data_IF_136020719386
#
_entry.id   IF_136020719386
#
_cell.length_a   1.000
_cell.length_b   1.000
_cell.length_c   1.000
_cell.angle_alpha   90.00
_cell.angle_beta   90.00
_cell.angle_gamma   90.00
#
_symmetry.space_group_name_H-M   'P 1'
#
loop_
_entity.id
_entity.type
_entity.pdbx_description
1 polymer ?
#
# COMPACT_ATOMS: atom_id res chain seq x y z
N UNK A 1 30.26 19.93 19.87
CA UNK A 1 30.51 20.82 19.30
C UNK A 1 29.58 21.39 20.08
N UNK A 2 30.41 22.50 21.05
CA UNK A 2 28.98 23.50 22.11
C UNK A 2 28.81 24.60 21.99
N UNK A 3 27.63 24.69 21.43
CA UNK A 3 27.17 26.15 21.17
C UNK A 3 26.21 26.44 22.31
N UNK A 4 26.72 28.19 22.67
CA UNK A 4 26.55 28.72 24.18
C UNK A 4 24.88 29.25 23.75
N UNK A 5 24.38 29.71 24.83
CA UNK A 5 22.88 29.96 25.00
C UNK A 5 23.04 31.75 25.27
N UNK A 6 21.43 32.19 24.55
CA UNK A 6 21.40 33.59 24.12
C UNK A 6 20.43 33.79 25.28
N UNK A 7 21.09 34.81 26.38
CA UNK A 7 20.57 34.95 27.69
C UNK A 7 18.97 36.31 26.99
N UNK A 8 17.87 36.20 27.38
CA UNK A 8 16.94 36.97 27.45
C UNK A 8 16.58 38.16 28.11
N UNK A 9 16.10 39.15 27.47
CA UNK A 9 16.36 40.67 27.84
C UNK A 9 14.84 40.43 28.56
N UNK A 10 13.98 40.97 29.52
CA UNK A 10 12.85 41.23 30.78
C UNK A 10 12.28 42.52 29.65
N UNK A 11 11.14 42.51 29.48
CA UNK A 11 10.08 43.87 29.05
C UNK A 11 10.18 44.84 30.03
N UNK A 12 10.13 45.93 29.87
CA UNK A 12 10.11 46.95 31.30
C UNK A 12 8.27 47.05 31.56
N UNK A 13 8.29 47.46 32.61
CA UNK A 13 7.53 47.85 33.53
C UNK A 13 6.17 49.16 33.26
N UNK A 14 5.33 48.60 32.80
CA UNK A 14 4.54 50.00 32.57
C UNK A 14 3.39 50.63 33.77
N UNK A 15 3.70 51.03 34.14
CA UNK A 15 3.01 52.13 35.29
C UNK A 15 1.69 52.34 34.72
N UNK A 16 0.63 51.95 35.08
CA UNK A 16 -0.74 51.99 34.46
C UNK A 16 -1.41 53.63 35.34
N UNK A 17 -2.19 54.26 35.05
CA UNK A 17 -2.63 55.64 35.39
C UNK A 17 -3.70 55.25 36.11
N UNK A 18 -4.03 55.89 37.35
CA UNK A 18 -4.81 55.70 38.44
C UNK A 18 -6.73 55.56 37.76
N UNK A 19 -6.99 55.19 37.65
CA UNK A 19 -8.40 54.93 37.27
C UNK A 19 -9.36 56.69 37.64
N UNK A 20 -9.76 57.01 36.74
CA UNK A 20 -11.27 57.93 36.93
C UNK A 20 -12.40 57.30 36.78
N UNK A 21 -13.31 57.74 37.49
CA UNK A 21 -14.57 56.97 38.12
C UNK A 21 -15.14 57.58 36.82
N UNK A 22 -16.37 57.34 35.96
CA UNK A 22 -17.16 57.91 35.42
C UNK A 22 -18.20 57.93 35.67
N UNK A 23 -19.22 58.36 36.57
CA UNK A 23 -20.47 58.20 36.67
C UNK A 23 -21.25 57.61 35.64
N UNK A 24 -22.67 56.91 35.93
CA UNK A 24 -23.18 56.44 34.72
C UNK A 24 -24.44 57.20 35.05
N UNK A 25 -24.62 58.35 33.95
CA UNK A 25 -25.62 59.25 33.75
C UNK A 25 -25.43 59.77 32.03
N UNK A 26 -26.24 59.03 31.53
CA UNK A 26 -27.02 58.87 30.50
C UNK A 26 -26.15 58.82 28.87
N UNK A 27 -26.34 57.85 28.59
CA UNK A 27 -25.64 57.10 26.95
C UNK A 27 -26.03 58.28 26.01
N UNK A 28 -25.14 59.16 25.32
CA UNK A 28 -25.57 60.25 24.61
C UNK A 28 -26.38 59.17 22.94
N UNK A 29 -27.57 59.98 22.64
CA UNK A 29 -28.71 59.48 21.80
C UNK A 29 -28.25 59.01 20.32
N UNK A 30 -26.84 59.49 19.99
CA UNK A 30 -25.87 59.05 18.61
C UNK A 30 -25.36 57.73 18.95
N UNK A 31 -25.07 57.37 20.48
CA UNK A 31 -24.53 55.60 20.45
C UNK A 31 -25.90 54.73 20.72
N UNK A 32 -27.11 55.08 21.05
CA UNK A 32 -27.77 54.30 21.20
C UNK A 32 -28.42 53.91 19.35
N UNK A 33 -28.14 55.01 18.75
CA UNK A 33 -28.66 54.95 17.17
C UNK A 33 -27.75 53.91 16.44
N UNK A 34 -26.18 53.91 16.93
CA UNK A 34 -25.28 53.24 16.51
C UNK A 34 -25.07 52.09 16.66
N UNK A 35 -25.75 51.83 17.60
CA UNK A 35 -25.70 50.46 17.85
C UNK A 35 -26.69 49.03 17.29
N UNK A 36 -28.13 50.51 17.36
CA UNK A 36 -29.22 49.84 16.50
C UNK A 36 -28.63 49.08 15.27
N UNK A 37 -28.26 50.38 14.67
CA UNK A 37 -28.02 50.26 13.13
C UNK A 37 -26.74 48.85 13.07
N UNK A 38 -26.01 49.43 13.65
CA UNK A 38 -25.22 47.65 14.29
C UNK A 38 -25.71 46.46 14.47
N UNK A 39 -26.30 46.34 15.02
CA UNK A 39 -27.44 45.18 15.52
C UNK A 39 -28.16 44.55 14.00
N UNK A 40 -28.58 45.63 13.31
CA UNK A 40 -29.53 45.78 12.52
C UNK A 40 -28.62 45.43 11.46
N UNK A 41 -27.70 45.06 10.88
CA UNK A 41 -26.82 45.05 9.75
C UNK A 41 -26.11 43.52 10.49
N UNK A 42 -26.05 43.63 11.54
CA UNK A 42 -25.54 42.09 12.02
C UNK A 42 -27.01 41.16 11.71
N UNK A 43 -27.98 41.71 11.94
CA UNK A 43 -29.58 40.55 12.21
C UNK A 43 -29.79 40.08 10.58
N UNK A 44 -29.36 41.24 9.60
CA UNK A 44 -29.78 41.03 8.37
C UNK A 44 -28.57 40.16 7.69
N UNK A 45 -27.24 40.64 8.15
CA UNK A 45 -26.16 39.59 7.58
C UNK A 45 -26.52 38.19 8.26
N UNK A 46 -26.95 38.05 9.75
CA UNK A 46 -27.37 36.68 9.54
C UNK A 46 -28.47 36.02 9.19
N UNK A 47 -29.28 36.74 8.80
CA UNK A 47 -30.56 36.33 8.01
C UNK A 47 -30.35 36.16 6.46
N UNK A 48 -29.29 36.38 5.70
CA UNK A 48 -28.92 36.17 4.43
C UNK A 48 -27.91 35.28 4.55
N UNK A 49 -27.52 34.76 5.48
CA UNK A 49 -26.94 33.29 5.20
C UNK A 49 -26.88 32.45 3.98
N UNK A 50 -25.81 32.97 3.29
CA UNK A 50 -25.63 31.55 1.54
C UNK A 50 -26.40 30.28 2.25
N UNK A 51 -27.44 30.34 1.57
CA UNK A 51 -27.79 29.11 1.89
C UNK A 51 -26.66 28.11 1.27
N UNK A 52 -26.12 27.32 2.31
CA UNK A 52 -25.09 26.23 1.91
C UNK A 52 -25.32 25.35 1.21
N UNK A 53 -25.28 25.29 -0.03
CA UNK A 53 -24.94 24.37 -1.35
C UNK A 53 -25.23 23.24 -0.67
N UNK A 54 -26.03 21.96 -0.97
CA UNK A 54 -26.45 20.78 -0.57
C UNK A 54 -25.12 20.21 -0.15
N UNK A 55 -24.12 19.47 0.32
CA UNK A 55 -22.93 19.13 0.03
C UNK A 55 -22.71 17.97 -0.74
N UNK A 56 -22.12 18.53 -2.16
CA UNK A 56 -22.13 17.94 -3.27
C UNK A 56 -22.14 16.35 -2.98
N UNK A 57 -22.70 15.76 -3.84
CA UNK A 57 -22.86 14.38 -3.43
C UNK A 57 -21.76 14.01 -4.76
N UNK A 58 -20.66 13.68 -4.08
CA UNK A 58 -19.40 12.68 -4.77
C UNK A 58 -19.58 11.54 -3.61
N UNK A 59 -20.02 10.99 -3.33
CA UNK A 59 -19.80 9.37 -2.96
C UNK A 59 -19.51 8.98 -4.06
N UNK A 60 -18.14 8.52 -4.32
CA UNK A 60 -18.00 7.54 -5.49
C UNK A 60 -18.99 6.53 -4.89
N UNK A 61 -18.98 6.08 -6.59
CA UNK A 61 -20.48 4.19 -6.31
C UNK A 61 -19.57 3.57 -5.50
N UNK A 62 -21.09 2.64 -4.74
CA UNK A 62 -20.18 1.24 -4.28
C UNK A 62 -19.72 0.78 -5.22
N UNK A 63 -19.23 -0.29 -4.97
CA UNK A 63 -18.59 -0.88 -5.56
C UNK A 63 -19.81 -2.00 -6.14
N UNK A 64 -21.01 -2.33 -5.47
CA UNK A 64 -21.91 -2.90 -6.08
C UNK A 64 -22.67 -2.72 -7.42
N UNK A 65 -22.70 -1.13 -6.71
CA UNK A 65 -23.10 -0.03 -7.83
C UNK A 65 -22.42 -0.01 -9.21
N UNK A 66 -20.63 -0.05 -9.10
CA UNK A 66 -20.46 -0.23 -10.20
C UNK A 66 -19.78 -1.21 -11.01
N UNK A 67 -20.15 -2.26 -10.15
CA UNK A 67 -19.84 -3.58 -11.11
C UNK A 67 -20.56 -4.88 -10.53
N UNK A 68 -21.90 -4.73 -11.06
CA UNK A 68 -23.25 -5.46 -10.71
C UNK A 68 -22.86 -6.58 -10.48
N UNK A 69 -23.38 -7.87 -9.70
CA UNK A 69 -23.01 -9.28 -9.39
C UNK A 69 -21.37 -10.09 -9.00
N UNK A 70 -20.75 -8.29 -9.02
CA UNK A 70 -18.93 -8.60 -7.98
C UNK A 70 -19.90 -9.36 -6.58
N UNK A 71 -19.05 -10.43 -6.11
CA UNK A 71 -18.80 -10.65 -5.21
C UNK A 71 -17.93 -10.34 -4.64
N UNK A 72 -17.73 -10.27 -3.05
CA UNK A 72 -16.56 -9.94 -1.89
C UNK A 72 -17.16 -11.50 -1.16
N UNK A 73 -15.84 -11.94 -1.33
CA UNK A 73 -15.85 -13.13 -0.24
C UNK A 73 -15.38 -12.66 1.23
N UNK A 74 -15.74 -13.55 1.96
CA UNK A 74 -15.55 -13.04 3.64
C UNK A 74 -14.86 -14.26 4.23
N UNK A 75 -13.43 -14.35 4.80
CA UNK A 75 -13.21 -15.21 5.61
C UNK A 75 -13.18 -15.12 6.67
N UNK A 76 -13.37 -15.89 7.88
CA UNK A 76 -12.99 -15.60 9.08
C UNK A 76 -11.21 -15.39 9.51
N UNK A 77 -11.38 -14.09 10.08
CA UNK A 77 -10.00 -13.99 10.56
C UNK A 77 -9.13 -15.24 11.94
N UNK A 78 -10.14 -16.13 12.36
CA UNK A 78 -9.54 -16.92 13.28
C UNK A 78 -9.61 -18.94 12.52
N UNK A 79 -9.21 -20.23 12.77
CA UNK A 79 -9.19 -21.35 12.14
C UNK A 79 -9.75 -21.52 13.15
N UNK A 80 -10.17 -23.05 13.03
CA UNK A 80 -10.72 -24.03 13.75
C UNK A 80 -10.34 -23.96 14.78
N UNK A 81 -9.09 -24.22 14.90
CA UNK A 81 -8.38 -24.24 16.58
C UNK A 81 -8.18 -23.26 17.27
N UNK A 82 -8.90 -21.84 17.01
CA UNK A 82 -9.07 -20.55 17.25
C UNK A 82 -7.60 -19.59 17.44
N UNK A 83 -6.77 -20.27 16.73
CA UNK A 83 -5.67 -19.14 15.97
C UNK A 83 -5.78 -18.49 15.15
N UNK A 84 -5.47 -16.88 15.29
CA UNK A 84 -5.63 -15.60 14.77
C UNK A 84 -4.96 -15.84 13.45
N UNK A 85 -5.73 -15.98 12.06
CA UNK A 85 -5.53 -16.30 10.63
C UNK A 85 -5.03 -15.16 10.22
N UNK A 86 -3.90 -14.58 9.89
CA UNK A 86 -3.32 -13.29 8.51
C UNK A 86 -3.19 -13.77 7.43
N UNK A 87 -3.97 -13.84 6.34
CA UNK A 87 -3.58 -14.04 5.22
C UNK A 87 -2.17 -13.31 4.11
N UNK A 88 -1.32 -14.21 3.12
CA UNK A 88 -0.55 -13.33 3.01
C UNK A 88 -0.39 -13.13 1.38
N UNK A 89 -1.03 -13.80 0.90
CA UNK A 89 -1.45 -13.95 -0.18
C UNK A 89 -2.72 -14.86 -0.50
N UNK A 90 -3.52 -14.45 -2.23
CA UNK A 90 -5.08 -14.61 -2.53
C UNK A 90 -4.51 -15.83 -3.59
N UNK A 91 -5.22 -16.87 -3.71
CA UNK A 91 -4.79 -17.65 -4.73
C UNK A 91 -6.14 -17.15 -6.22
N UNK A 92 -7.50 -17.52 -4.96
CA UNK A 92 -8.71 -16.53 -5.28
C UNK A 92 -9.45 -15.93 -4.59
N UNK A 93 -11.01 -15.28 -4.81
CA UNK A 93 -11.30 -15.26 -3.41
C UNK A 93 -11.42 -15.79 -2.40
N UNK A 94 -11.40 -17.06 -2.14
CA UNK A 94 -11.84 -18.05 -1.81
C UNK A 94 -10.75 -18.84 -1.39
N UNK A 95 -10.07 -19.07 -1.64
CA UNK A 95 -8.14 -19.53 -1.64
C UNK A 95 -7.23 -18.66 -1.29
N UNK A 96 -6.45 -18.99 -0.30
CA UNK A 96 -5.76 -18.06 0.59
C UNK A 96 -4.60 -18.86 1.21
N UNK A 97 -3.56 -18.11 1.35
CA UNK A 97 -2.22 -18.85 2.04
C UNK A 97 -1.94 -17.57 3.25
N UNK A 98 -1.79 -18.06 4.24
CA UNK A 98 -1.65 -17.12 5.05
C UNK A 98 -0.70 -17.74 6.72
N UNK A 99 -0.54 -17.04 7.51
CA UNK A 99 -0.11 -17.30 8.22
C UNK A 99 -0.89 -17.64 9.94
N UNK A 100 -0.74 -18.78 10.79
CA UNK A 100 -1.27 -18.63 12.40
C UNK A 100 -0.18 -19.13 13.12
N UNK A 101 -0.63 -18.79 14.23
CA UNK A 101 0.65 -19.09 15.38
C UNK A 101 -0.02 -21.05 15.76
N UNK A 102 0.93 -21.64 15.86
CA UNK A 102 0.59 -23.08 16.67
C UNK A 102 -0.62 -22.96 17.57
N UNK A 103 -1.11 -23.96 18.25
CA UNK A 103 -1.94 -23.79 19.30
C UNK A 103 -1.61 -23.21 20.74
N UNK A 104 0.05 -23.83 20.60
CA UNK A 104 0.80 -23.73 21.63
C UNK A 104 1.99 -22.74 21.68
N UNK A 105 1.73 -21.92 20.44
CA UNK A 105 2.51 -20.64 20.40
C UNK A 105 3.76 -20.51 19.96
N UNK A 106 4.19 -21.70 19.83
CA UNK A 106 5.79 -22.26 19.90
C UNK A 106 5.80 -22.21 18.61
N UNK A 107 5.33 -22.46 17.81
CA UNK A 107 5.82 -22.31 15.59
C UNK A 107 4.78 -21.29 15.30
N UNK A 108 5.64 -21.11 14.04
CA UNK A 108 5.03 -20.08 13.08
C UNK A 108 4.33 -20.90 12.03
N UNK A 109 2.96 -20.78 12.15
CA UNK A 109 2.36 -22.29 10.38
C UNK A 109 2.41 -21.29 8.92
N UNK A 110 2.56 -22.05 7.99
CA UNK A 110 2.39 -21.82 6.70
C UNK A 110 0.90 -22.50 6.27
N UNK A 111 -0.33 -21.92 6.33
CA UNK A 111 -1.23 -22.49 5.76
C UNK A 111 -1.88 -21.82 4.17
N UNK A 112 -2.50 -23.23 3.58
CA UNK A 112 -3.19 -22.85 2.65
C UNK A 112 -5.14 -23.00 3.03
N UNK A 113 -5.80 -22.43 3.03
CA UNK A 113 -6.72 -22.10 2.83
C UNK A 113 -8.04 -22.40 1.76
N UNK A 114 -8.92 -23.13 1.63
CA UNK A 114 -10.00 -22.72 0.55
C UNK A 114 -11.20 -23.17 1.25
N UNK A 115 -12.16 -22.40 1.61
CA UNK A 115 -13.19 -21.92 2.07
C UNK A 115 -12.84 -22.65 3.80
N UNK A 116 -13.69 -23.61 4.22
CA UNK A 116 -13.17 -24.36 5.08
C UNK A 116 -12.30 -25.61 5.54
N UNK A 117 -11.83 -25.58 4.47
CA UNK A 117 -10.42 -26.57 4.39
C UNK A 117 -9.05 -25.82 4.38
N UNK A 118 -7.93 -26.83 5.25
CA UNK A 118 -7.05 -26.09 5.68
C UNK A 118 -5.79 -27.03 5.57
N UNK A 119 -5.08 -26.76 5.25
CA UNK A 119 -3.80 -27.50 4.92
C UNK A 119 -2.46 -26.85 5.18
N UNK A 120 -1.87 -27.66 6.52
CA UNK A 120 -0.37 -26.73 7.06
C UNK A 120 0.57 -27.17 5.92
N UNK A 121 0.96 -26.30 5.30
CA UNK A 121 2.37 -26.08 4.24
C UNK A 121 3.67 -26.60 5.14
N UNK A 122 3.68 -25.56 5.94
CA UNK A 122 4.75 -25.42 6.44
C UNK A 122 5.20 -24.91 8.08
N UNK A 123 6.24 -24.91 8.50
CA UNK A 123 5.86 -24.55 10.29
C UNK A 123 7.46 -24.34 10.25
N UNK A 124 7.68 -23.61 11.16
CA UNK A 124 9.21 -22.15 11.40
C UNK A 124 8.99 -22.49 13.16
N UNK A 125 10.14 -22.31 13.89
CA UNK A 125 10.05 -21.87 15.27
C UNK A 125 9.83 -20.32 15.12
N UNK A 126 9.01 -20.14 16.54
CA UNK A 126 8.58 -18.53 16.67
C UNK A 126 10.04 -17.70 16.98
N UNK A 127 10.90 -18.12 17.50
CA UNK A 127 12.14 -17.93 18.43
C UNK A 127 12.77 -17.42 17.04
N UNK A 128 13.17 -18.28 16.03
CA UNK A 128 14.00 -17.75 14.83
C UNK A 128 13.75 -16.79 13.91
N UNK A 129 13.14 -15.92 14.24
CA UNK A 129 13.00 -14.85 13.51
C UNK A 129 11.83 -15.01 12.32
N UNK A 130 11.18 -16.21 12.34
CA UNK A 130 10.26 -16.87 11.03
C UNK A 130 9.51 -15.74 10.36
N UNK A 131 9.46 -15.58 8.97
CA UNK A 131 8.92 -14.93 8.47
C UNK A 131 8.82 -15.98 7.02
N UNK A 132 7.53 -15.70 6.25
CA UNK A 132 7.01 -16.00 4.45
C UNK A 132 6.55 -14.82 4.10
N UNK A 133 7.33 -14.94 3.16
CA UNK A 133 7.07 -13.85 2.08
C UNK A 133 7.48 -14.02 0.73
N UNK A 134 7.12 -13.26 0.03
CA UNK A 134 7.53 -13.47 -1.48
C UNK A 134 6.82 -13.79 -2.53
N UNK A 135 5.41 -14.20 -2.00
CA UNK A 135 4.79 -15.57 -2.62
C UNK A 135 4.18 -15.09 -4.41
N UNK A 136 4.36 -16.44 -4.73
CA UNK A 136 4.10 -16.26 -6.40
C UNK A 136 3.04 -17.71 -6.96
N UNK A 137 2.14 -17.28 -7.38
CA UNK A 137 1.39 -19.00 -8.79
C UNK A 137 1.32 -18.64 -9.51
N UNK A 138 1.39 -20.04 -10.52
CA UNK A 138 1.01 -20.11 -12.21
C UNK A 138 -0.39 -20.59 -11.92
N UNK A 139 -1.04 -21.29 -11.19
CA UNK A 139 -2.22 -21.76 -11.00
C UNK A 139 -2.31 -23.27 -10.66
N UNK A 140 -0.68 -24.02 -10.36
CA UNK A 140 -0.22 -25.32 -10.50
C UNK A 140 0.17 -25.48 -9.31
N UNK A 141 1.57 -24.87 -8.86
CA UNK A 141 1.96 -24.40 -8.49
C UNK A 141 1.98 -22.99 -7.50
N UNK A 142 2.75 -23.19 -6.01
CA UNK A 142 2.64 -21.91 -5.01
C UNK A 142 4.40 -22.02 -4.81
N UNK A 143 5.20 -21.10 -4.85
CA UNK A 143 6.26 -20.53 -4.49
C UNK A 143 6.00 -19.33 -3.14
N UNK A 144 7.04 -19.18 -2.39
CA UNK A 144 7.60 -18.61 -1.59
C UNK A 144 8.78 -18.15 -0.89
N UNK A 145 9.14 -17.37 -0.43
CA UNK A 145 10.79 -17.39 0.17
C UNK A 145 10.28 -17.19 1.88
N UNK A 146 10.85 -18.17 2.83
CA UNK A 146 10.99 -18.47 4.35
C UNK A 146 12.48 -17.88 4.66
N UNK A 147 12.16 -16.99 5.56
CA UNK A 147 12.96 -16.14 5.63
C UNK A 147 13.82 -16.17 7.70
N UNK A 148 14.18 -17.13 7.96
CA UNK A 148 14.71 -17.07 9.28
C UNK A 148 16.14 -16.39 10.30
N UNK A 149 16.43 -16.80 11.41
CA UNK A 149 17.96 -16.48 11.89
C UNK A 149 18.07 -17.86 12.34
N UNK A 150 19.20 -17.95 12.62
CA UNK A 150 19.60 -18.71 13.67
C UNK A 150 20.05 -18.25 14.73
N UNK A 151 20.81 -19.35 15.75
CA UNK A 151 21.04 -18.79 17.38
C UNK A 151 21.78 -17.90 17.40
N UNK A 152 22.79 -17.40 16.35
CA UNK A 152 24.00 -16.60 16.52
C UNK A 152 23.44 -15.23 16.07
N UNK A 153 22.05 -15.21 15.22
CA UNK A 153 21.60 -14.16 14.87
C UNK A 153 21.84 -14.01 13.12
N UNK A 154 22.46 -15.23 12.64
CA UNK A 154 23.19 -14.74 11.31
C UNK A 154 21.57 -15.28 10.56
N UNK A 155 21.01 -14.21 9.38
CA UNK A 155 19.95 -14.12 8.89
C UNK A 155 20.21 -15.62 7.31
N UNK A 156 18.79 -16.71 6.82
CA UNK A 156 18.95 -17.80 6.60
C UNK A 156 17.63 -17.62 5.91
N UNK A 157 17.65 -18.10 4.71
CA UNK A 157 16.64 -18.09 3.65
C UNK A 157 16.91 -19.09 2.57
N UNK A 158 15.18 -19.33 2.79
CA UNK A 158 15.10 -20.63 1.49
C UNK A 158 13.81 -20.38 0.64
N UNK A 159 14.20 -20.49 -0.60
CA UNK A 159 12.65 -20.88 -1.67
C UNK A 159 12.32 -22.10 -1.30
N UNK A 160 10.68 -22.11 -1.33
CA UNK A 160 10.31 -23.47 -1.27
C UNK A 160 8.58 -23.47 -2.52
N UNK A 161 8.61 -24.76 -3.07
CA UNK A 161 7.77 -24.91 -3.60
C UNK A 161 6.41 -25.84 -3.09
N UNK A 162 5.16 -25.72 -3.37
CA UNK A 162 4.54 -26.66 -3.26
C UNK A 162 3.09 -27.25 -4.33
N UNK A 163 3.26 -27.69 -4.85
CA UNK A 163 1.96 -28.19 -5.82
C UNK A 163 0.61 -28.27 -5.22
N UNK A 164 -0.71 -27.46 -5.35
CA UNK A 164 -1.60 -26.56 -5.17
C UNK A 164 -2.28 -27.61 -5.16
N UNK A 165 -2.75 -28.25 -6.11
CA UNK A 165 -3.48 -29.80 -6.16
C UNK A 165 -3.21 -31.04 -4.81
N UNK A 166 -2.22 -31.14 -4.75
CA UNK A 166 -1.59 -32.24 -3.79
C UNK A 166 -0.46 -32.43 -3.70
N UNK A 167 0.43 -32.69 -2.43
CA UNK A 167 1.65 -33.03 -2.49
C UNK A 167 2.19 -31.96 -0.98
N UNK A 168 3.42 -32.64 -0.84
CA UNK A 168 4.32 -31.62 0.17
C UNK A 168 4.97 -30.67 -0.66
N UNK A 169 6.01 -29.58 0.68
CA UNK A 169 6.14 -28.29 0.27
C UNK A 169 7.82 -29.48 -0.25
N UNK A 170 8.32 -28.92 -0.79
CA UNK A 170 9.93 -29.08 -1.53
C UNK A 170 10.83 -27.68 -1.16
N UNK A 171 12.18 -27.42 -0.36
CA UNK A 171 13.14 -26.63 -0.83
C UNK A 171 13.56 -26.65 -2.13
N UNK A 172 13.35 -25.57 -2.54
CA UNK A 172 14.11 -25.31 -3.95
C UNK A 172 15.66 -24.89 -4.05
N UNK A 173 15.73 -24.20 -3.34
CA UNK A 173 16.87 -23.91 -3.20
C UNK A 173 17.14 -23.35 -1.78
N UNK A 174 18.54 -23.08 -1.34
CA UNK A 174 19.17 -22.18 -0.09
C UNK A 174 20.03 -20.71 -0.58
N UNK A 175 20.67 -21.19 -2.17
CA UNK A 175 21.28 -20.35 -2.44
C UNK A 175 20.66 -19.22 -3.29
N UNK A 176 20.18 -18.03 -2.16
CA UNK A 176 19.02 -17.28 -2.48
C UNK A 176 19.75 -16.08 -2.68
N UNK A 177 21.28 -15.60 -2.15
CA UNK A 177 21.55 -14.15 -1.80
C UNK A 177 20.97 -13.76 -0.48
N UNK A 178 21.07 -12.07 -0.81
CA UNK A 178 20.46 -11.30 0.05
C UNK A 178 18.86 -11.01 -0.66
N UNK A 179 18.34 -11.69 -0.88
CA UNK A 179 16.81 -11.27 -1.17
C UNK A 179 16.17 -10.28 -1.07
N UNK A 180 15.83 -9.41 -1.93
CA UNK A 180 14.88 -7.98 -2.14
C UNK A 180 13.93 -8.62 -1.77
N UNK A 181 13.06 -7.62 -1.03
CA UNK A 181 11.58 -8.13 -1.41
C UNK A 181 10.86 -6.67 -1.08
N UNK A 182 9.90 -6.23 -1.94
CA UNK A 182 8.87 -4.69 -2.79
C UNK A 182 7.86 -5.02 -1.71
N UNK A 183 7.52 -5.78 -1.55
CA UNK A 183 6.12 -6.23 -1.28
C UNK A 183 5.09 -6.52 -2.26
N UNK A 184 6.24 -6.68 -3.76
CA UNK A 184 5.44 -6.23 -4.87
C UNK A 184 4.83 -8.41 -5.36
N UNK A 185 4.13 -8.15 -6.37
CA UNK A 185 3.58 -9.41 -7.22
C UNK A 185 5.08 -9.98 -7.71
N UNK A 186 5.82 -8.85 -8.06
CA UNK A 186 7.22 -9.69 -8.87
C UNK A 186 8.36 -10.01 -7.67
N UNK A 187 7.84 -9.80 -6.26
CA UNK A 187 9.51 -10.56 -5.72
C UNK A 187 9.99 -11.85 -5.94
N UNK A 188 9.05 -12.32 -6.52
CA UNK A 188 8.92 -14.10 -7.33
C UNK A 188 8.46 -14.07 -8.46
N UNK A 189 9.23 -14.31 -8.93
CA UNK A 189 8.49 -14.50 -10.95
C UNK A 189 8.54 -16.57 -10.90
N UNK A 190 7.28 -16.82 -11.50
CA UNK A 190 7.31 -18.56 -12.07
C UNK A 190 7.40 -17.98 -13.51
N UNK A 191 7.96 -18.53 -14.31
CA UNK A 191 7.94 -18.56 -15.80
C UNK A 191 8.84 -19.72 -16.48
N UNK A 192 8.57 -20.32 -17.68
CA UNK A 192 9.24 -20.98 -18.17
C UNK A 192 10.17 -22.21 -17.59
N UNK A 193 8.90 -22.94 -16.63
CA UNK A 193 9.01 -24.11 -15.45
C UNK A 193 11.06 -23.72 -14.86
N UNK A 194 10.93 -22.36 -14.37
CA UNK A 194 11.97 -22.25 -13.50
C UNK A 194 11.55 -20.21 -13.01
N UNK A 195 11.92 -20.41 -11.81
CA UNK A 195 11.79 -19.46 -10.90
C UNK A 195 12.59 -18.02 -11.02
N UNK A 196 12.37 -16.85 -11.10
CA UNK A 196 13.37 -15.86 -10.76
C UNK A 196 13.36 -14.79 -9.74
N UNK A 197 14.29 -14.05 -9.28
CA UNK A 197 14.15 -13.23 -8.25
C UNK A 197 15.04 -12.26 -8.13
N UNK A 198 15.37 -10.97 -7.42
CA UNK A 198 16.39 -10.21 -6.90
C UNK A 198 16.64 -10.72 -5.62
N UNK A 199 17.93 -10.18 -5.99
CA UNK A 199 19.54 -10.40 -4.82
C UNK A 199 20.18 -9.30 -4.43
N UNK A 200 20.41 -8.69 -3.30
CA UNK A 200 22.05 -7.94 -3.03
C UNK A 200 22.64 -8.71 -3.32
N UNK A 201 24.07 -8.30 -4.29
CA UNK A 201 25.23 -8.67 -4.27
C UNK A 201 26.43 -8.66 -3.16
N UNK A 202 26.06 -7.27 -1.99
CA UNK A 202 26.74 -7.20 -1.24
C UNK A 202 28.21 -5.95 -2.06
N UNK A 203 28.02 -5.28 -3.19
CA UNK A 203 28.31 -4.41 -4.16
C UNK A 203 27.69 -3.60 -3.91
N UNK A 204 27.79 -1.73 -3.57
CA UNK A 204 26.74 -0.79 -4.03
C UNK A 204 26.24 -0.41 -5.58
N UNK A 205 25.21 -0.11 -5.39
CA UNK A 205 24.65 0.36 -6.74
C UNK A 205 24.76 -1.15 -7.93
N UNK A 206 24.37 -2.53 -7.38
CA UNK A 206 24.80 -3.55 -8.13
C UNK A 206 23.75 -4.32 -7.46
N UNK A 207 22.68 -4.92 -8.37
CA UNK A 207 21.79 -6.25 -7.83
C UNK A 207 22.27 -7.29 -8.97
N UNK A 208 21.16 -8.31 -8.55
CA UNK A 208 21.70 -10.27 -9.36
C UNK A 208 20.38 -10.33 -9.43
N UNK A 209 19.52 -10.65 -10.84
CA UNK A 209 18.74 -11.45 -11.08
C UNK A 209 19.12 -13.43 -10.51
N UNK A 210 18.54 -13.73 -9.89
CA UNK A 210 18.82 -15.33 -9.86
C UNK A 210 17.57 -15.88 -10.45
N UNK A 211 18.04 -17.15 -10.72
CA UNK A 211 17.27 -17.84 -11.88
C UNK A 211 17.26 -19.31 -11.55
N UNK A 212 16.20 -20.05 -11.11
CA UNK A 212 16.59 -21.52 -10.66
C UNK A 212 15.27 -22.29 -11.60
N UNK A 213 16.24 -23.55 -12.41
CA UNK A 213 14.68 -24.59 -12.54
C UNK A 213 13.68 -25.07 -11.35
N UNK A 214 12.63 -25.19 -11.75
CA UNK A 214 11.73 -25.85 -10.95
C UNK A 214 12.02 -27.41 -10.15
N UNK A 215 12.71 -27.79 -11.17
CA UNK A 215 13.28 -29.35 -11.20
C UNK A 215 13.91 -28.94 -10.13
N UNK A 216 15.02 -27.87 -9.37
CA UNK A 216 15.58 -28.01 -7.97
C UNK A 216 17.36 -27.09 -9.28
N UNK A 217 18.09 -27.05 -7.99
CA UNK A 217 19.66 -27.28 -8.62
C UNK A 217 20.02 -26.00 -8.24
N UNK A 218 21.47 -25.65 -8.67
CA UNK A 218 22.14 -23.94 -8.07
C UNK A 218 21.51 -23.01 -9.16
N UNK A 219 21.04 -22.00 -8.54
CA UNK A 219 20.68 -20.74 -9.62
C UNK A 219 21.87 -19.74 -9.94
N UNK A 220 21.25 -19.84 -11.37
CA UNK A 220 22.12 -18.96 -12.46
C UNK A 220 21.95 -17.83 -11.68
N UNK A 221 23.01 -17.08 -11.51
CA UNK A 221 23.69 -15.70 -10.97
C UNK A 221 23.76 -14.30 -12.07
N UNK A 222 22.75 -13.30 -12.73
CA UNK A 222 23.75 -12.56 -13.36
C UNK A 222 23.23 -10.99 -12.76
N UNK A 223 24.88 -10.36 -12.52
CA UNK A 223 25.19 -8.83 -12.19
C UNK A 223 24.47 -7.90 -12.98
N UNK A 224 23.91 -6.90 -12.28
CA UNK A 224 23.43 -5.75 -13.14
C UNK A 224 23.52 -4.44 -12.02
N UNK A 225 23.86 -3.17 -13.31
CA UNK A 225 24.44 -2.00 -12.29
C UNK A 225 23.30 -1.91 -11.99
N UNK A 226 22.82 -1.34 -11.08
CA UNK A 226 21.35 -0.42 -10.50
C UNK A 226 20.55 -1.37 -9.51
N UNK A 227 19.91 -0.67 -8.64
CA UNK A 227 18.92 -1.83 -7.71
C UNK A 227 17.49 -1.57 -8.43
N UNK A 228 17.28 -2.85 -8.60
CA UNK A 228 16.05 -3.28 -9.27
C UNK A 228 15.25 -4.23 -8.65
N UNK A 229 13.92 -4.24 -9.14
CA UNK A 229 12.56 -5.38 -8.92
C UNK A 229 12.40 -5.95 -10.23
N UNK A 230 11.68 -7.02 -9.78
CA UNK A 230 11.00 -7.58 -11.09
C UNK A 230 9.87 -6.78 -11.08
N UNK A 231 8.81 -6.37 -11.80
CA UNK A 231 7.47 -5.94 -12.32
C UNK A 231 6.61 -6.94 -13.05
N UNK A 232 7.36 -7.78 -13.75
CA UNK A 232 6.22 -8.30 -14.40
C UNK A 232 7.66 -9.35 -15.49
N UNK A 233 7.53 -10.57 -15.05
CA UNK A 233 8.73 -11.24 -16.15
C UNK A 233 8.37 -11.32 -17.41
N UNK A 234 9.40 -10.47 -18.25
CA UNK A 234 11.31 -10.53 -17.78
C UNK A 234 11.18 -9.06 -17.49
N UNK A 235 10.51 -8.09 -17.49
CA UNK A 235 10.61 -6.96 -17.16
C UNK A 235 11.16 -6.77 -15.76
N UNK A 236 12.12 -5.86 -15.35
CA UNK A 236 12.49 -5.23 -14.38
C UNK A 236 12.27 -3.66 -14.53
N UNK A 237 12.49 -2.84 -12.65
CA UNK A 237 12.12 -1.74 -12.93
C UNK A 237 13.31 -1.27 -11.45
N UNK A 238 13.88 -0.14 -12.11
CA UNK A 238 14.47 0.78 -11.15
C UNK A 238 14.25 1.65 -10.23
N UNK A 239 14.51 1.27 -8.40
CA UNK A 239 14.23 2.29 -7.54
C UNK A 239 14.45 3.99 -8.97
N UNK A 240 13.95 4.18 -7.70
CA UNK A 240 14.10 6.18 -8.57
C UNK A 240 15.09 6.71 -8.11
N UNK A 241 16.27 6.31 -8.63
CA UNK A 241 17.93 7.16 -7.93
C UNK A 241 17.24 8.88 -7.79
N UNK A 242 17.64 9.19 -6.30
CA UNK A 242 17.45 10.78 -6.44
C UNK A 242 17.79 11.49 -6.96
N UNK A 243 18.88 11.38 -7.60
CA UNK A 243 19.62 12.35 -8.56
C UNK A 243 19.49 11.73 -10.20
N UNK A 244 18.94 10.73 -10.86
CA UNK A 244 19.07 10.50 -12.03
C UNK A 244 17.74 11.24 -12.83
N UNK A 245 16.71 11.84 -11.72
CA UNK A 245 15.19 11.92 -12.81
C UNK A 245 14.65 11.11 -13.45
N UNK A 246 14.68 9.79 -12.91
CA UNK A 246 14.77 8.87 -14.17
C UNK A 246 14.46 7.26 -13.69
N UNK A 247 13.14 6.47 -14.02
CA UNK A 247 13.51 5.62 -13.57
C UNK A 247 13.42 4.33 -15.14
N UNK A 248 14.22 3.49 -15.04
CA UNK A 248 14.50 2.33 -15.91
C UNK A 248 13.36 1.10 -15.80
N UNK A 249 12.52 1.32 -17.51
CA UNK A 249 12.64 -0.24 -17.31
C UNK A 249 13.59 -1.21 -18.32
N UNK A 250 13.54 -2.31 -17.54
CA UNK A 250 14.88 -3.04 -18.31
C UNK A 250 14.92 -4.66 -18.85
N UNK A 251 14.24 -4.77 -20.33
CA UNK A 251 14.13 -6.47 -20.21
C UNK A 251 15.49 -7.09 -20.61
N UNK A 252 16.08 -7.82 -19.76
CA UNK A 252 17.15 -8.52 -19.56
C UNK A 252 17.59 -9.75 -20.78
N UNK A 253 16.55 -10.01 -21.11
CA UNK A 253 16.57 -11.15 -22.61
C UNK A 253 16.28 -10.92 -23.33
N UNK A 254 16.14 -9.70 -23.85
CA UNK A 254 15.98 -8.32 -25.19
C UNK A 254 17.26 -7.40 -25.14
N UNK A 255 17.66 -6.97 -23.88
CA UNK A 255 18.66 -5.89 -24.03
C UNK A 255 17.35 -4.41 -24.36
N UNK A 256 15.90 -4.39 -24.14
CA UNK A 256 15.33 -3.18 -24.32
C UNK A 256 14.95 -2.69 -23.17
N UNK A 257 15.31 -1.63 -23.03
CA UNK A 257 15.39 -0.10 -22.07
C UNK A 257 14.59 0.42 -22.28
N UNK A 258 13.48 1.36 -21.30
CA UNK A 258 12.58 2.23 -21.44
C UNK A 258 13.08 3.17 -20.21
N UNK A 259 13.23 4.31 -20.60
CA UNK A 259 14.14 5.80 -20.17
C UNK A 259 12.30 6.57 -19.51
N UNK A 260 11.67 6.05 -17.96
CA UNK A 260 10.52 7.25 -17.72
C UNK A 260 11.05 8.15 -17.64
N UNK A 261 10.99 9.20 -17.77
CA UNK A 261 11.34 10.75 -17.01
C UNK A 261 10.53 11.01 -15.75
N UNK A 262 11.50 11.31 -14.71
CA UNK A 262 10.34 11.61 -13.72
C UNK A 262 10.57 13.27 -13.13
N UNK A 263 9.24 13.98 -12.72
CA UNK A 263 9.31 15.55 -12.63
C UNK A 263 9.93 16.08 -11.09
N UNK A 264 10.69 17.17 -11.06
CA UNK A 264 11.03 17.77 -9.70
C UNK A 264 9.51 17.30 -8.81
N UNK A 265 9.91 16.56 -7.22
CA UNK A 265 8.46 16.87 -6.16
C UNK A 265 7.53 15.61 -6.84
N UNK A 266 7.94 14.89 -8.13
CA UNK A 266 7.20 13.65 -8.15
C UNK A 266 7.86 12.52 -7.36
N UNK A 267 6.96 11.54 -6.80
CA UNK A 267 7.61 10.33 -6.32
C UNK A 267 6.67 9.21 -7.38
N UNK A 268 7.55 8.13 -8.19
CA UNK A 268 7.32 7.54 -9.30
C UNK A 268 7.60 5.95 -9.29
N UNK A 269 6.59 4.81 -9.29
CA UNK A 269 6.76 3.81 -9.39
C UNK A 269 6.12 3.41 -10.64
N UNK A 270 6.75 2.23 -11.46
CA UNK A 270 6.22 1.68 -12.68
C UNK A 270 5.89 0.26 -12.50
N UNK A 271 5.23 -0.37 -13.38
CA UNK A 271 4.81 -1.77 -13.65
C UNK A 271 5.85 -1.18 -15.37
N UNK A 272 5.23 -2.31 -16.06
CA UNK A 272 5.65 -2.94 -17.36
C UNK A 272 4.78 -1.84 -18.48
N UNK A 273 4.10 -1.19 -18.11
CA UNK A 273 2.58 -1.11 -18.87
C UNK A 273 2.15 0.66 -18.30
N UNK A 274 2.26 0.59 -16.91
CA UNK A 274 1.96 2.32 -16.26
C UNK A 274 2.79 2.56 -15.23
N UNK A 275 3.12 3.67 -15.39
CA UNK A 275 4.04 4.01 -13.88
C UNK A 275 3.09 5.44 -13.02
N UNK A 276 3.10 5.08 -11.83
CA UNK A 276 2.61 5.94 -10.94
C UNK A 276 3.18 7.03 -10.38
N UNK A 277 2.77 7.97 -10.92
CA UNK A 277 2.90 9.49 -10.13
C UNK A 277 2.36 9.92 -9.05
N UNK A 278 2.98 10.47 -8.02
CA UNK A 278 2.43 10.76 -6.45
C UNK A 278 3.05 12.28 -6.50
N UNK A 279 2.86 13.25 -6.72
CA UNK A 279 2.67 14.27 -6.47
C UNK A 279 2.09 14.80 -5.08
N UNK A 280 3.45 15.17 -4.43
CA UNK A 280 2.82 15.67 -2.82
C UNK A 280 2.66 16.84 -2.37
N UNK A 281 1.77 17.74 -2.18
CA UNK A 281 2.17 19.10 -2.06
C UNK A 281 1.79 19.60 -0.70
N UNK A 282 2.06 20.96 0.04
CA UNK A 282 2.51 21.43 0.65
C UNK A 282 1.35 20.80 2.20
N UNK A 283 0.16 20.31 2.04
CA UNK A 283 -0.58 19.18 2.79
C UNK A 283 -0.80 17.83 2.50
N UNK A 284 -0.96 17.08 3.33
CA UNK A 284 -1.59 15.99 2.76
C UNK A 284 -2.76 16.03 2.19
N UNK A 285 -3.98 16.85 2.51
CA UNK A 285 -5.27 16.82 1.55
C UNK A 285 -4.58 17.58 0.14
N UNK A 286 -3.58 17.62 -0.26
CA UNK A 286 -2.95 17.70 -1.35
C UNK A 286 -2.06 17.30 -2.47
N UNK A 287 -2.44 15.74 -1.87
CA UNK A 287 -2.26 14.78 -2.72
C UNK A 287 -2.62 14.57 -4.27
N UNK A 288 -2.09 14.60 -5.49
CA UNK A 288 -2.70 13.83 -6.60
C UNK A 288 -1.70 12.91 -6.92
N UNK A 289 -2.21 12.14 -7.64
CA UNK A 289 -1.90 10.74 -7.74
C UNK A 289 -2.23 10.53 -9.93
N UNK A 290 -1.37 10.56 -10.64
CA UNK A 290 -1.68 10.51 -12.23
C UNK A 290 -1.08 8.92 -11.99
N UNK A 291 -1.73 8.30 -13.50
CA UNK A 291 -0.91 7.25 -14.24
C UNK A 291 -0.87 7.69 -15.55
N UNK A 292 0.67 7.38 -15.77
CA UNK A 292 1.30 7.65 -17.30
C UNK A 292 1.48 6.43 -17.88
N UNK A 293 1.49 6.23 -19.38
CA UNK A 293 2.23 5.19 -20.12
C UNK A 293 4.29 5.43 -19.89
N UNK A 294 4.66 4.20 -19.93
CA UNK A 294 6.03 4.51 -19.57
C UNK A 294 6.42 5.32 -21.07
N UNK A 295 6.41 5.36 -22.45
CA UNK A 295 6.12 5.86 -23.52
C UNK A 295 6.00 7.41 -23.42
N UNK A 296 5.20 7.64 -22.51
CA UNK A 296 4.68 9.15 -22.31
C UNK A 296 2.91 9.18 -23.58
N UNK A 297 2.89 8.07 -23.88
CA UNK A 297 1.57 8.28 -24.97
C UNK A 297 -0.08 8.55 -24.47
N UNK A 298 0.06 8.19 -22.63
CA UNK A 298 -1.02 8.59 -22.02
C UNK A 298 -0.44 9.21 -20.28
N UNK A 299 -1.27 10.00 -20.25
CA UNK A 299 -1.32 10.61 -18.79
C UNK A 299 -2.41 11.01 -18.50
N UNK A 300 -2.83 10.30 -16.97
CA UNK A 300 -4.61 10.60 -16.43
C UNK A 300 -4.37 10.71 -15.09
N UNK A 301 -5.14 11.75 -14.77
CA UNK A 301 -5.08 12.09 -13.41
C UNK A 301 -6.15 10.97 -12.60
N UNK A 302 -6.35 10.19 -12.12
CA UNK A 302 -6.28 9.20 -11.59
C UNK A 302 -7.53 9.85 -10.03
N UNK A 303 -6.91 10.40 -9.08
CA UNK A 303 -7.37 10.66 -7.59
C UNK A 303 -6.43 11.90 -7.19
N UNK A 304 -7.32 12.96 -6.59
CA UNK A 304 -6.57 13.77 -5.58
C UNK A 304 -7.46 13.77 -4.58
N UNK A 305 -6.90 14.76 -3.73
CA UNK A 305 -6.85 15.03 -1.78
C UNK A 305 -5.98 14.12 -0.71
N UNK A 306 -6.66 14.05 0.16
CA UNK A 306 -5.93 12.91 1.42
C UNK A 306 -5.88 11.43 0.82
N UNK A 307 -5.45 11.53 0.12
CA UNK A 307 -5.46 9.93 -0.59
C UNK A 307 -3.74 9.47 -0.57
N UNK A 308 -3.80 7.86 -0.72
CA UNK A 308 -2.81 7.34 -0.77
C UNK A 308 -2.25 6.43 -1.47
N UNK A 309 -1.37 5.69 -1.99
CA UNK A 309 -1.53 4.46 -3.12
C UNK A 309 -1.87 3.02 -1.71
N UNK A 310 -2.82 1.89 -2.45
CA UNK A 310 -3.13 1.26 -1.08
C UNK A 310 -1.81 0.12 -0.77
N UNK A 311 -1.08 -0.24 -2.97
CA UNK A 311 -0.40 -1.24 -2.63
C UNK A 311 1.01 -0.92 -3.41
N UNK A 312 1.51 -1.42 -3.63
CA UNK A 312 3.17 -1.14 -4.20
C UNK A 312 2.91 -1.49 -5.27
N UNK A 313 2.42 -2.55 -6.05
CA UNK A 313 1.75 -2.87 -7.50
C UNK A 313 1.34 -1.69 -8.58
N UNK A 314 1.62 -1.53 -9.46
CA UNK A 314 0.98 -0.04 -10.23
C UNK A 314 -0.02 -0.53 -11.31
N UNK A 315 -1.07 -0.50 -11.30
CA UNK A 315 -2.31 -0.47 -12.44
C UNK A 315 -2.38 -2.21 -12.35
N UNK A 316 -2.84 -3.04 -11.64
CA UNK A 316 -3.31 -4.27 -11.25
C UNK A 316 -3.84 -5.01 -12.18
N UNK A 317 -3.27 -5.97 -13.23
CA UNK A 317 -3.92 -6.27 -14.45
C UNK A 317 -4.16 -5.43 -15.52
N UNK A 318 -3.13 -4.49 -15.72
CA UNK A 318 -3.18 -3.14 -16.65
C UNK A 318 -4.59 -2.42 -16.67
N UNK A 319 -5.39 -2.33 -15.17
CA UNK A 319 -6.63 -2.10 -15.13
C UNK A 319 -7.02 -1.37 -13.90
N UNK A 320 -6.16 -1.60 -13.03
CA UNK A 320 -6.80 -1.69 -11.54
C UNK A 320 -5.87 -0.88 -10.65
N UNK A 321 -6.23 0.24 -10.26
CA UNK A 321 -5.50 1.09 -9.01
C UNK A 321 -6.35 0.97 -7.81
N UNK A 322 -5.49 0.79 -6.56
CA UNK A 322 -5.79 0.70 -5.54
C UNK A 322 -5.56 1.83 -4.55
N UNK A 323 -6.32 2.70 -3.79
CA UNK A 323 -6.79 3.84 -3.10
C UNK A 323 -6.99 4.16 -1.65
N UNK A 324 -6.06 4.28 -0.88
CA UNK A 324 -6.98 4.82 0.57
C UNK A 324 -6.96 6.05 0.46
N UNK A 325 -8.01 6.29 1.15
CA UNK A 325 -8.46 7.92 1.78
C UNK A 325 -8.88 7.74 3.50
N UNK A 326 -7.56 8.90 4.11
CA UNK A 326 -7.54 9.16 5.36
C UNK A 326 -8.51 10.30 5.37
N UNK A 327 -10.18 9.77 6.70
CA UNK A 327 -11.02 11.05 6.96
C UNK A 327 -10.48 11.21 8.26
N UNK A 328 -9.78 12.77 8.31
CA UNK A 328 -9.69 13.21 9.25
C UNK A 328 -10.55 13.22 10.75
N UNK A 329 -9.72 12.93 11.42
CA UNK A 329 -9.96 12.21 13.09
C UNK A 329 -11.13 11.05 12.93
N UNK A 330 -10.51 10.36 12.18
CA UNK A 330 -11.07 9.11 11.78
C UNK A 330 -10.12 7.86 11.95
N UNK A 331 -9.79 7.05 12.42
CA UNK A 331 -9.13 5.52 12.41
C UNK A 331 -9.29 5.00 11.46
N UNK A 332 -10.21 5.15 10.48
CA UNK A 332 -10.69 4.37 9.39
C UNK A 332 -10.32 4.80 8.20
N UNK A 333 -9.86 3.36 7.65
CA UNK A 333 -9.30 4.32 6.14
C UNK A 333 -10.20 3.49 5.13
N UNK A 334 -10.55 4.02 4.16
CA UNK A 334 -11.63 3.71 2.92
C UNK A 334 -10.82 3.61 1.52
N UNK A 335 -11.21 2.40 1.37
CA UNK A 335 -10.46 1.79 0.07
C UNK A 335 -11.40 2.28 -0.84
N UNK A 336 -10.57 2.53 -2.21
CA UNK A 336 -11.41 2.74 -3.68
C UNK A 336 -10.87 2.26 -4.50
N UNK A 337 -11.08 1.77 -5.49
CA UNK A 337 -10.71 1.37 -6.71
C UNK A 337 -10.93 2.03 -7.99
N UNK A 338 -9.69 1.99 -8.45
CA UNK A 338 -9.72 2.83 -10.19
C UNK A 338 -9.94 2.49 -10.49
N UNK A 339 -10.90 2.55 -11.78
CA UNK A 339 -10.46 1.51 -13.30
C UNK A 339 -10.12 2.07 -14.45
N UNK A 340 -9.14 2.07 -15.09
CA UNK A 340 -8.68 3.02 -16.18
C UNK A 340 -9.22 2.32 -17.40
N UNK A 341 -10.31 1.33 -17.71
CA UNK A 341 -10.53 1.20 -18.62
C UNK A 341 -12.32 1.81 -18.71
N UNK A 342 -12.82 2.32 -17.70
CA UNK A 342 -14.05 3.12 -17.46
C UNK A 342 -13.42 4.15 -16.69
N UNK A 343 -12.39 4.63 -16.55
CA UNK A 343 -11.87 5.82 -15.82
C UNK A 343 -12.66 6.73 -14.60
N UNK A 344 -12.90 5.63 -14.02
CA UNK A 344 -14.03 5.41 -12.86
C UNK A 344 -13.37 5.01 -11.67
N UNK A 345 -13.74 5.89 -10.45
CA UNK A 345 -13.56 5.43 -8.74
C UNK A 345 -14.55 5.31 -8.70
N UNK A 346 -14.58 4.00 -7.63
CA UNK A 346 -15.67 3.35 -6.57
C UNK A 346 -15.13 3.21 -5.63
N UNK A 347 -16.09 3.08 -4.38
CA UNK A 347 -15.91 2.64 -3.13
C UNK A 347 -15.88 1.35 -2.81
N UNK A 348 -14.72 0.70 -2.31
CA UNK A 348 -14.70 -0.79 -2.46
C UNK A 348 -15.19 -1.38 -0.60
N UNK A 349 -14.57 -0.19 0.16
CA UNK A 349 -15.02 -0.31 1.86
C UNK A 349 -14.50 1.09 2.42
N UNK A 350 -15.61 1.30 3.02
CA UNK A 350 -15.92 2.70 3.97
C UNK A 350 -14.90 2.44 5.29
N UNK A 351 -14.44 1.18 5.59
CA UNK A 351 -13.64 1.15 6.96
C UNK A 351 -12.52 -0.66 6.20
N UNK A 352 -11.05 -0.17 6.43
CA UNK A 352 -10.09 -1.00 6.55
C UNK A 352 -8.91 -0.79 7.32
N UNK A 353 -8.90 -2.31 8.08
CA UNK A 353 -7.32 -2.38 8.83
C UNK A 353 -6.37 -2.50 8.20
N UNK A 354 -5.89 -3.35 7.51
CA UNK A 354 -5.20 -4.25 6.47
C UNK A 354 -5.41 -4.41 4.51
N UNK A 355 -4.77 -4.20 3.85
CA UNK A 355 -5.12 -3.97 2.74
C UNK A 355 -3.49 -4.53 2.19
N UNK A 356 -3.80 -5.22 0.87
CA UNK A 356 -2.87 -5.73 -0.01
C UNK A 356 -3.69 -6.32 -1.00
N UNK A 357 -2.94 -6.41 -2.27
CA UNK A 357 -3.66 -7.12 -3.52
C UNK A 357 -1.99 -7.67 -4.29
N UNK A 358 -2.42 -8.61 -4.75
CA UNK A 358 -1.54 -9.41 -5.38
C UNK A 358 -1.93 -10.65 -6.16
N UNK A 359 -1.50 -11.41 -7.56
CA UNK A 359 -2.33 -12.12 -8.20
C UNK A 359 -3.33 -11.88 -8.61
N UNK A 360 -3.87 -10.56 -8.74
CA UNK A 360 -5.22 -9.97 -8.83
C UNK A 360 -6.12 -10.16 -8.40
N UNK A 361 -5.90 -10.46 -6.84
CA UNK A 361 -7.02 -10.45 -5.55
C UNK A 361 -6.81 -9.09 -5.21
N UNK A 362 -7.41 -8.36 -4.38
CA UNK A 362 -7.40 -7.34 -3.37
C UNK A 362 -8.24 -8.02 -2.36
N UNK A 363 -7.40 -7.80 -1.12
CA UNK A 363 -7.97 -8.05 0.31
C UNK A 363 -7.94 -6.81 1.08
N UNK A 364 -8.88 -7.01 1.92
CA UNK A 364 -8.41 -6.24 3.35
C UNK A 364 -9.21 -6.65 4.76
N UNK A 365 -8.76 -5.95 5.89
CA UNK A 365 -9.06 -6.65 6.63
C UNK A 365 -10.50 -5.67 7.35
N UNK A 366 -11.56 -6.13 8.11
CA UNK A 366 -12.02 -5.41 9.31
C UNK A 366 -12.76 -5.77 10.16
N UNK A 367 -12.93 -5.28 11.04
CA UNK A 367 -12.66 -5.76 12.95
C UNK A 367 -12.01 -5.13 14.04
N UNK A 368 -11.77 -5.90 14.81
CA UNK A 368 -10.61 -6.03 16.16
C UNK A 368 -10.02 -7.12 16.31
N UNK A 369 -9.10 -7.80 16.84
CA UNK A 369 -8.95 -8.83 17.14
C UNK A 369 -9.63 -9.69 17.67
N UNK A 370 -10.80 -9.57 17.95
CA UNK A 370 -12.30 -10.62 18.47
C UNK A 370 -13.10 -10.38 17.07
N UNK A 371 -13.45 -9.51 16.37
CA UNK A 371 -14.18 -9.59 15.26
C UNK A 371 -13.64 -9.75 13.85
N UNK A 372 -12.49 -9.99 13.43
CA UNK A 372 -11.17 -9.72 12.40
C UNK A 372 -11.78 -11.17 11.06
N UNK A 373 -12.14 -9.98 10.12
CA UNK A 373 -13.13 -10.59 9.25
C UNK A 373 -11.88 -10.45 8.37
N UNK A 374 -11.46 -11.14 7.10
CA UNK A 374 -10.82 -10.96 5.89
C UNK A 374 -11.94 -10.84 4.64
N UNK A 375 -11.38 -9.64 3.98
CA UNK A 375 -12.73 -9.75 2.46
C UNK A 375 -11.67 -9.92 1.70
N UNK A 376 -12.02 -10.35 0.19
CA UNK A 376 -11.47 -10.71 -0.89
C UNK A 376 -12.50 -10.39 -2.08
N UNK A 377 -11.29 -9.70 -3.21
CA UNK A 377 -12.78 -9.09 -4.52
C UNK A 377 -11.11 -10.18 -5.30
N UNK A 378 -11.86 -10.22 -6.35
CA UNK A 378 -11.20 -10.87 -7.43
C UNK A 378 -11.11 -10.11 -8.45
N UNK A 379 -10.44 -9.41 -8.86
CA UNK A 379 -10.47 -8.14 -9.79
C UNK A 379 -10.38 -8.53 -11.31
N UNK A 380 -10.05 -10.08 -11.53
CA UNK A 380 -9.91 -10.64 -12.86
C UNK A 380 -11.49 -10.94 -13.30
N UNK A 381 -12.37 -11.57 -12.05
CA UNK A 381 -13.98 -11.67 -12.58
C UNK A 381 -14.70 -9.96 -12.94
N UNK A 382 -14.01 -8.50 -12.22
CA UNK A 382 -14.73 -7.93 -12.55
C UNK A 382 -15.14 -7.10 -14.45
N UNK A 383 -16.15 -7.20 -14.85
CA UNK A 383 -16.68 -6.78 -16.39
C UNK A 383 -15.73 -5.86 -17.24
#
# INVERSE_FOLDING_TARGET
MTLLGRRGTPPPDDLAPPGLHRHPGTLPLPRAVALLLALGAAGLMLALSPRQPPPLRSAEPALAEAYPGTVVQDTPGTLADGSVYSPLYFLSATGSVGTALSPTGDDLRLLLRDGDVERELRRMPKDSAAEFAGFTSDGTVLAWIELSSDADGAGRSGIWTVPLAEGAPRLLTEDTGIVMLFDKQGDLALHDGQLSWMADVGKPGVSAIHTVPLAGGRPVVREMTGGYAISAWPWLVSEPVADAGSIELSNPQTAERVLVGVQSGELMTCSVTWCRSLIIGSTEASTVIELLRPDGSDRVRTVTGAVSSAIADVAVLDRFEVYTRSTQGLTTTRVMLYDLKTRSLSLVTPNAGRIACRGGVLWWSTGDNETLTWHALDLRKLP
#
